data_IF_263433761914
#
_entry.id   IF_263433761914
#
_cell.length_a   1.000
_cell.length_b   1.000
_cell.length_c   1.000
_cell.angle_alpha   90.00
_cell.angle_beta   90.00
_cell.angle_gamma   90.00
#
_symmetry.space_group_name_H-M   'P 1'
#
loop_
_entity.id
_entity.type
_entity.pdbx_description
1 polymer ?
#
# COMPACT_ATOMS: atom_id res chain seq x y z
N UNK A 1 15.87 1.78 12.04
CA UNK A 1 14.92 1.37 11.54
C UNK A 1 15.33 0.67 10.51
N UNK A 2 16.93 0.81 9.83
CA UNK A 2 16.80 -0.33 8.70
C UNK A 2 18.51 -0.86 9.99
N UNK A 3 18.84 -0.34 10.48
CA UNK A 3 20.46 -0.60 10.88
C UNK A 3 20.33 -2.12 11.69
N UNK A 4 18.92 -2.12 12.69
CA UNK A 4 18.70 -3.19 13.42
C UNK A 4 18.05 -4.37 12.66
N UNK A 5 17.32 -4.73 11.61
CA UNK A 5 17.14 -5.46 10.84
C UNK A 5 18.45 -6.06 9.79
N UNK A 6 19.47 -5.21 9.32
CA UNK A 6 20.60 -5.46 8.82
C UNK A 6 21.35 -6.08 9.90
N UNK A 7 21.63 -6.24 11.73
CA UNK A 7 21.95 -6.46 12.42
C UNK A 7 21.65 -7.85 12.67
N UNK A 8 20.36 -7.82 12.87
CA UNK A 8 19.49 -9.18 12.72
C UNK A 8 19.81 -10.05 12.10
N UNK A 9 19.54 -10.01 10.81
CA UNK A 9 19.78 -10.85 9.67
C UNK A 9 21.50 -11.58 9.98
N UNK A 10 22.30 -10.19 9.52
CA UNK A 10 23.66 -10.48 9.59
C UNK A 10 24.01 -11.59 10.72
N UNK A 11 23.43 -11.25 11.84
CA UNK A 11 23.28 -12.37 13.12
C UNK A 11 22.90 -13.76 12.80
N UNK A 12 21.95 -13.85 12.05
CA UNK A 12 20.69 -14.84 11.63
C UNK A 12 22.58 -15.59 10.30
N UNK A 13 22.74 -15.29 9.62
CA UNK A 13 23.21 -15.62 8.60
C UNK A 13 25.56 -15.80 9.32
N UNK A 14 25.77 -15.56 10.02
CA UNK A 14 26.86 -15.02 10.38
C UNK A 14 27.41 -14.19 9.60
N UNK A 15 27.31 -13.33 8.77
CA UNK A 15 27.63 -12.25 7.80
C UNK A 15 27.97 -10.86 8.57
N UNK A 16 28.69 -10.39 7.45
CA UNK A 16 28.62 -8.55 7.99
C UNK A 16 28.59 -7.97 6.86
N UNK A 17 27.91 -6.40 7.29
CA UNK A 17 27.97 -5.11 5.98
C UNK A 17 26.74 -4.61 6.30
N UNK A 18 26.02 -3.87 4.70
CA UNK A 18 25.55 -3.07 4.51
C UNK A 18 24.53 -4.09 3.82
N UNK A 19 23.21 -4.02 4.31
CA UNK A 19 21.92 -4.88 3.05
C UNK A 19 21.44 -3.94 2.97
N UNK A 20 21.19 -2.60 3.24
CA UNK A 20 20.31 -1.86 2.64
C UNK A 20 21.09 -0.34 2.14
N UNK A 21 21.00 -0.01 1.05
CA UNK A 21 21.08 1.74 0.47
C UNK A 21 21.02 2.65 1.31
N UNK A 22 22.18 3.51 1.29
CA UNK A 22 22.27 4.77 2.36
C UNK A 22 21.05 5.73 2.47
N UNK A 23 20.38 5.49 1.44
CA UNK A 23 19.17 6.60 1.60
C UNK A 23 18.13 6.40 0.77
N UNK A 24 16.96 6.43 2.02
CA UNK A 24 15.90 6.12 1.47
C UNK A 24 14.86 7.35 1.46
N UNK A 25 13.81 7.05 0.55
CA UNK A 25 12.94 7.67 -0.02
C UNK A 25 11.22 7.33 1.13
N UNK A 26 10.92 8.26 1.86
CA UNK A 26 9.64 8.56 2.08
C UNK A 26 8.69 10.02 1.60
N UNK A 27 7.06 8.99 1.25
CA UNK A 27 5.79 10.04 1.19
C UNK A 27 5.04 10.04 2.06
N UNK A 28 4.56 11.33 2.01
CA UNK A 28 3.53 11.34 2.55
C UNK A 28 2.39 10.83 2.50
N UNK A 29 1.70 9.97 3.07
CA UNK A 29 0.57 9.31 2.39
C UNK A 29 -1.08 10.50 2.83
N UNK A 30 -1.02 11.18 4.27
CA UNK A 30 -1.53 12.28 4.65
C UNK A 30 -1.53 13.19 4.14
N UNK A 31 -0.59 13.67 3.08
CA UNK A 31 -0.61 15.13 2.80
C UNK A 31 -1.79 15.73 1.43
N UNK A 32 -2.18 16.67 1.95
CA UNK A 32 -3.46 17.39 1.33
C UNK A 32 -2.57 18.08 0.16
N UNK A 33 -2.64 17.34 -0.88
CA UNK A 33 -1.80 18.26 -1.83
C UNK A 33 -3.18 18.92 -3.26
N UNK A 34 -4.32 18.61 -2.65
CA UNK A 34 -5.51 18.58 -3.87
C UNK A 34 -6.51 18.93 -2.76
N UNK A 35 -7.47 20.41 -3.47
CA UNK A 35 -8.32 20.56 -2.42
C UNK A 35 -9.55 19.98 -3.49
N UNK A 36 -9.99 18.85 -2.45
CA UNK A 36 -11.44 18.32 -3.00
C UNK A 36 -12.39 18.75 -2.68
N UNK A 37 -13.82 18.81 -3.29
CA UNK A 37 -14.83 19.70 -3.35
C UNK A 37 -15.51 19.16 -2.11
N UNK A 38 -15.97 19.70 -1.41
CA UNK A 38 -16.58 19.35 -0.20
C UNK A 38 -18.15 18.85 -0.76
N UNK A 39 -18.50 18.33 -1.84
CA UNK A 39 -19.85 17.87 -2.26
C UNK A 39 -19.56 17.25 -4.00
N UNK A 40 -20.44 16.47 -4.14
CA UNK A 40 -20.32 16.24 -5.66
C UNK A 40 -21.85 15.64 -6.19
N UNK A 41 -21.97 15.77 -7.25
CA UNK A 41 -23.17 14.68 -7.28
C UNK A 41 -23.34 13.57 -8.40
N UNK A 42 -23.79 12.80 -7.84
CA UNK A 42 -23.93 11.55 -8.16
C UNK A 42 -25.23 10.88 -8.62
N UNK A 43 -25.41 10.74 -9.76
CA UNK A 43 -26.88 10.14 -9.86
C UNK A 43 -28.13 11.08 -9.61
N UNK A 44 -27.50 12.00 -9.65
CA UNK A 44 -28.70 13.67 -9.42
C UNK A 44 -28.57 13.66 -8.27
N UNK A 45 -28.33 13.18 -7.06
CA UNK A 45 -27.97 13.45 -5.72
C UNK A 45 -26.76 14.03 -5.31
N UNK A 46 -27.05 15.23 -4.20
CA UNK A 46 -25.63 15.29 -3.52
C UNK A 46 -25.23 14.91 -2.98
N UNK A 47 -23.57 14.32 -2.24
CA UNK A 47 -22.96 13.60 -1.87
C UNK A 47 -22.55 14.45 -1.38
N UNK A 48 -21.80 14.70 0.02
CA UNK A 48 -20.97 15.27 0.67
C UNK A 48 -20.02 14.17 1.29
N UNK A 49 -18.37 14.85 0.51
CA UNK A 49 -17.48 14.03 1.17
C UNK A 49 -17.22 14.70 2.57
N UNK A 50 -17.38 13.90 3.58
CA UNK A 50 -17.39 13.33 5.03
C UNK A 50 -16.15 11.98 5.03
N UNK A 51 -15.04 13.15 4.90
CA UNK A 51 -13.36 12.68 5.15
C UNK A 51 -13.56 11.72 6.80
N UNK A 52 -13.76 10.34 6.97
CA UNK A 52 -13.39 9.82 8.38
C UNK A 52 -11.78 9.27 8.20
N UNK A 53 -10.93 9.81 8.54
CA UNK A 53 -9.49 9.71 8.51
C UNK A 53 -9.40 7.68 8.67
N UNK A 54 -9.46 7.96 9.73
CA UNK A 54 -9.81 6.44 10.52
C UNK A 54 -9.75 5.50 9.46
N UNK A 55 -11.08 5.51 8.45
CA UNK A 55 -11.23 4.88 7.71
C UNK A 55 -10.53 5.18 6.13
N UNK A 56 -10.19 6.08 5.96
CA UNK A 56 -9.12 6.42 4.91
C UNK A 56 -7.90 6.29 4.64
N UNK A 57 -7.67 6.18 6.03
CA UNK A 57 -6.03 6.09 5.61
C UNK A 57 -5.20 4.72 5.72
N UNK A 58 -6.14 3.80 6.30
CA UNK A 58 -5.56 2.23 6.36
C UNK A 58 -5.66 2.05 4.85
N UNK A 59 -6.67 2.13 3.97
CA UNK A 59 -7.23 2.14 2.68
C UNK A 59 -6.50 2.71 1.80
N UNK A 60 -6.13 3.96 2.31
CA UNK A 60 -4.93 4.75 1.34
C UNK A 60 -3.32 4.06 1.47
N UNK A 61 -2.89 3.30 2.80
CA UNK A 61 -1.76 2.48 2.89
C UNK A 61 -1.61 1.82 2.46
N UNK A 62 -2.90 0.45 2.45
CA UNK A 62 -3.37 -0.59 1.48
C UNK A 62 -2.96 -0.49 0.48
N UNK A 63 -3.74 -0.05 -0.66
CA UNK A 63 -3.39 0.37 -2.15
C UNK A 63 -1.71 1.25 -2.54
N UNK A 64 -1.50 2.02 -1.28
CA UNK A 64 0.00 2.60 -1.35
C UNK A 64 0.62 0.89 -1.49
N UNK A 65 1.01 0.78 -0.92
CA UNK A 65 1.48 -0.93 -0.59
C UNK A 65 1.31 -2.13 -1.82
N UNK A 66 0.49 -1.79 -2.18
CA UNK A 66 0.00 -2.71 -3.15
C UNK A 66 0.26 -1.99 -4.65
N UNK A 67 0.36 -0.86 -4.98
CA UNK A 67 0.39 -0.55 -6.14
C UNK A 67 2.44 0.09 -6.33
N UNK A 68 2.90 -0.19 -5.32
CA UNK A 68 4.40 0.27 -5.51
C UNK A 68 5.09 -0.01 -6.51
N UNK A 69 5.15 -1.83 -6.74
CA UNK A 69 5.73 -2.33 -7.50
C UNK A 69 5.89 -1.45 -8.76
N UNK A 70 4.44 -1.48 -9.35
CA UNK A 70 4.72 -0.15 -10.84
C UNK A 70 4.80 1.34 -10.45
N UNK A 71 4.54 1.45 -9.53
CA UNK A 71 4.95 3.19 -9.01
C UNK A 71 6.53 3.17 -9.40
N UNK A 72 7.49 1.90 -9.09
CA UNK A 72 8.79 2.30 -8.63
C UNK A 72 9.42 1.63 -10.05
N UNK A 73 8.54 1.64 -11.05
CA UNK A 73 8.79 0.93 -12.31
C UNK A 73 9.88 -0.59 -12.71
N UNK A 74 9.14 -1.54 -11.73
CA UNK A 74 9.96 -3.04 -11.26
C UNK A 74 8.96 -3.97 -12.64
N UNK A 75 8.08 -3.47 -12.07
CA UNK A 75 6.63 -4.39 -13.14
C UNK A 75 5.86 -3.18 -13.91
N UNK A 76 5.48 -3.62 -15.21
CA UNK A 76 4.20 -3.15 -15.66
C UNK A 76 2.84 -3.24 -15.36
N UNK A 77 2.95 -4.17 -14.73
CA UNK A 77 1.15 -4.57 -13.91
C UNK A 77 1.59 -5.14 -12.61
N UNK A 78 0.82 -4.95 -11.66
CA UNK A 78 0.74 -5.47 -10.35
C UNK A 78 0.36 -6.65 -10.34
N UNK A 79 -0.38 -7.43 -11.40
CA UNK A 79 -0.37 -8.90 -11.09
C UNK A 79 1.04 -10.05 -11.89
N UNK A 80 2.02 -8.94 -12.33
CA UNK A 80 3.15 -9.50 -12.36
C UNK A 80 4.13 -9.23 -11.34
N UNK A 81 3.94 -8.88 -10.31
CA UNK A 81 4.97 -8.88 -9.09
C UNK A 81 4.48 -9.98 -8.11
N UNK A 82 4.81 -11.06 -8.70
CA UNK A 82 4.81 -12.45 -7.80
C UNK A 82 5.47 -12.31 -6.23
N UNK A 83 6.08 -11.40 -5.34
CA UNK A 83 6.33 -11.15 -4.08
C UNK A 83 5.66 -10.08 -3.70
N UNK A 84 4.52 -9.69 -4.52
CA UNK A 84 3.37 -8.93 -3.84
C UNK A 84 2.68 -9.59 -3.33
N UNK A 85 1.53 -8.80 -2.59
CA UNK A 85 0.31 -9.26 -1.70
C UNK A 85 -1.08 -8.93 -3.15
N UNK A 86 -1.02 -7.86 -4.24
CA UNK A 86 -1.66 -7.76 -5.60
C UNK A 86 -2.34 -8.97 -5.82
N UNK A 87 -1.58 -9.95 -6.63
CA UNK A 87 -2.19 -10.80 -7.00
C UNK A 87 -3.09 -11.65 -5.77
N UNK A 88 -3.12 -12.08 -4.70
CA UNK A 88 -3.70 -12.77 -3.60
C UNK A 88 -5.05 -11.57 -3.28
N UNK A 89 -4.81 -10.79 -3.21
CA UNK A 89 -5.74 -9.41 -3.31
C UNK A 89 -7.18 -9.13 -4.31
N UNK A 90 -6.69 -9.68 -5.15
CA UNK A 90 -7.66 -10.10 -5.96
C UNK A 90 -7.97 -11.44 -6.87
N UNK A 91 -7.56 -12.06 -6.24
CA UNK A 91 -8.13 -13.19 -6.34
C UNK A 91 -7.32 -14.42 -7.48
N UNK A 92 -6.26 -13.81 -8.16
CA UNK A 92 -5.51 -14.29 -9.03
C UNK A 92 -4.69 -15.23 -8.52
N UNK A 93 -4.45 -15.13 -7.47
CA UNK A 93 -3.21 -16.21 -7.04
C UNK A 93 -4.11 -16.79 -5.14
N UNK A 94 -4.28 -17.82 -4.84
CA UNK A 94 -4.61 -17.86 -3.38
C UNK A 94 -3.60 -18.32 -2.48
N UNK A 95 -2.11 -17.42 -2.40
CA UNK A 95 -1.59 -17.53 -1.60
C UNK A 95 -1.42 -16.82 -0.45
N UNK A 96 -0.44 -16.97 0.98
CA UNK A 96 -0.77 -17.30 2.17
C UNK A 96 -0.09 -15.45 2.86
N UNK A 97 -0.01 -14.19 1.97
CA UNK A 97 0.38 -13.33 2.31
C UNK A 97 -0.46 -12.36 2.65
N UNK A 98 -1.90 -12.44 2.79
CA UNK A 98 -2.96 -12.05 3.34
C UNK A 98 -3.88 -12.12 4.21
N UNK A 99 -4.69 -12.11 5.04
CA UNK A 99 -5.49 -11.97 5.55
C UNK A 99 -6.49 -11.33 4.90
N UNK A 100 -7.40 -12.21 3.55
CA UNK A 100 -8.71 -11.86 3.30
C UNK A 100 -9.94 -11.86 4.40
N UNK A 101 -10.26 -12.01 5.83
CA UNK A 101 -10.75 -11.80 7.15
C UNK A 101 -10.32 -10.77 7.17
N UNK A 102 -8.93 -10.46 7.78
CA UNK A 102 -8.95 -9.11 8.06
C UNK A 102 -8.80 -7.83 6.91
N UNK A 103 -9.11 -7.82 5.60
CA UNK A 103 -8.90 -7.09 4.28
C UNK A 103 -10.80 -6.19 4.47
N UNK A 104 -11.43 -7.56 4.52
CA UNK A 104 -13.06 -7.52 4.99
C UNK A 104 -13.40 -6.93 6.30
N UNK A 105 -13.04 -7.05 7.19
CA UNK A 105 -12.84 -6.19 8.80
C UNK A 105 -12.81 -4.68 8.62
N UNK A 106 -11.85 -4.28 8.16
CA UNK A 106 -11.15 -3.48 7.87
C UNK A 106 -11.83 -2.40 6.87
N UNK A 107 -13.17 -2.84 5.75
CA UNK A 107 -13.80 -2.33 4.58
C UNK A 107 -12.35 -1.79 3.47
N UNK A 108 -11.11 -2.61 3.47
CA UNK A 108 -10.20 -2.22 2.52
C UNK A 108 -10.22 -2.66 1.14
N UNK A 109 -10.48 -1.87 0.06
CA UNK A 109 -10.68 -1.78 -1.13
C UNK A 109 -9.50 -1.51 -2.37
N UNK A 110 -9.56 -2.39 -2.96
CA UNK A 110 -8.27 -2.02 -4.34
C UNK A 110 -8.98 -0.82 -5.13
N UNK A 111 -8.71 -0.05 -4.89
CA UNK A 111 -9.26 1.75 -5.90
C UNK A 111 -7.59 1.76 -6.55
N UNK A 112 -8.06 1.70 -8.19
CA UNK A 112 -7.34 1.88 -8.72
C UNK A 112 -6.88 3.52 -8.50
N UNK A 113 -5.93 4.36 -8.79
CA UNK A 113 -5.46 5.68 -8.48
C UNK A 113 -6.40 5.94 -9.78
N UNK A 114 -6.78 6.83 -9.10
CA UNK A 114 -7.20 8.14 -10.34
C UNK A 114 -5.78 8.27 -11.40
#
# INVERSE_FOLDING_TARGET
>A
MLSSYTRAINKQQNSSGSLFRPKTKAICLTRIDKISKAWYVSNGVTMINADTPEKQYPNVCFNYILFNPVKSGIVKRNEDWEYGSFPDTIGLRDGKLISKKRIGELGLEVIAEP
#
